data_IF_646794029827
#
_entry.id   IF_646794029827
#
_cell.length_a   1.000
_cell.length_b   1.000
_cell.length_c   1.000
_cell.angle_alpha   90.00
_cell.angle_beta   90.00
_cell.angle_gamma   90.00
#
_symmetry.space_group_name_H-M   'P 1'
#
loop_
_entity.id
_entity.type
_entity.pdbx_description
1 polymer ?
#
# COMPACT_ATOMS: atom_id res chain seq x y z
N UNK A 1 20.22 -25.35 11.53
CA UNK A 1 18.89 -24.67 10.73
C UNK A 1 19.56 -23.25 11.16
N UNK A 2 20.01 -22.49 10.25
CA UNK A 2 19.81 -21.36 10.39
C UNK A 2 18.49 -20.76 10.88
N UNK A 3 18.77 -19.99 11.75
CA UNK A 3 17.34 -19.01 12.39
C UNK A 3 16.75 -18.65 10.98
N UNK A 4 15.50 -18.74 10.61
CA UNK A 4 14.63 -18.33 9.40
C UNK A 4 14.19 -16.72 10.71
N UNK A 5 15.36 -15.96 9.12
CA UNK A 5 15.22 -14.16 9.36
C UNK A 5 13.43 -13.92 9.44
N UNK A 6 13.25 -13.02 10.35
CA UNK A 6 11.88 -12.70 11.04
C UNK A 6 11.05 -11.95 9.84
N UNK A 7 11.65 -11.39 9.31
CA UNK A 7 11.03 -10.86 8.17
C UNK A 7 11.02 -11.99 6.54
N UNK A 8 11.54 -12.75 6.56
CA UNK A 8 11.71 -14.03 5.80
C UNK A 8 9.94 -14.60 5.73
N UNK A 9 9.89 -15.06 7.30
CA UNK A 9 8.54 -15.38 8.44
C UNK A 9 7.49 -14.61 7.25
N UNK A 10 7.13 -13.18 7.71
CA UNK A 10 6.13 -12.39 7.28
C UNK A 10 6.46 -12.13 5.91
N UNK A 11 7.36 -12.61 4.77
CA UNK A 11 7.02 -12.47 3.15
C UNK A 11 6.41 -13.85 2.81
N UNK A 12 6.46 -15.10 3.68
CA UNK A 12 5.54 -16.50 3.52
C UNK A 12 4.63 -15.90 3.81
N UNK A 13 3.94 -15.29 5.08
CA UNK A 13 2.67 -14.78 5.14
C UNK A 13 2.02 -14.07 4.22
N UNK A 14 2.55 -12.99 3.41
CA UNK A 14 2.14 -12.28 2.38
C UNK A 14 1.85 -12.86 1.34
N UNK A 15 2.71 -14.02 0.74
CA UNK A 15 2.30 -14.93 -0.30
C UNK A 15 1.22 -15.69 -0.14
N UNK A 16 0.93 -15.76 0.89
CA UNK A 16 0.05 -17.27 1.19
C UNK A 16 -1.62 -16.27 1.09
N UNK A 17 -1.37 -14.85 1.69
CA UNK A 17 -2.56 -14.71 1.69
C UNK A 17 -3.09 -13.92 0.34
N UNK A 18 -1.68 -13.22 -0.65
CA UNK A 18 -1.72 -13.21 -2.05
C UNK A 18 -2.77 -14.37 -2.90
N UNK A 19 -2.51 -15.56 -2.18
CA UNK A 19 -3.33 -16.51 -3.07
C UNK A 19 -4.92 -16.23 -2.97
N UNK A 20 -5.63 -16.03 -2.25
CA UNK A 20 -6.76 -16.13 -1.73
C UNK A 20 -7.67 -15.13 -2.65
N UNK A 21 -7.07 -14.32 -3.37
CA UNK A 21 -7.94 -13.33 -4.30
C UNK A 21 -8.02 -13.99 -5.47
N UNK A 22 -8.73 -14.16 -5.77
CA UNK A 22 -9.59 -15.51 -7.06
C UNK A 22 -9.75 -14.15 -8.05
N UNK A 23 -10.12 -13.17 -8.26
CA UNK A 23 -10.12 -11.88 -9.03
C UNK A 23 -10.51 -10.72 -8.51
N UNK A 24 -9.46 -9.62 -9.37
CA UNK A 24 -9.62 -8.28 -8.93
C UNK A 24 -10.25 -7.57 -9.93
N UNK A 25 -10.94 -8.21 -10.93
CA UNK A 25 -11.42 -7.59 -12.23
C UNK A 25 -12.27 -6.30 -12.04
N UNK A 26 -12.90 -6.68 -11.19
CA UNK A 26 -14.14 -5.46 -10.65
C UNK A 26 -14.00 -4.34 -9.69
N UNK A 27 -12.33 -4.63 -9.44
CA UNK A 27 -12.05 -3.49 -8.58
C UNK A 27 -11.95 -2.04 -9.36
N UNK A 28 -12.27 -0.53 -8.47
CA UNK A 28 -11.92 0.53 -9.14
C UNK A 28 -10.35 0.63 -9.37
N UNK A 29 -10.02 1.10 -10.33
CA UNK A 29 -9.13 1.29 -11.98
C UNK A 29 -7.63 1.98 -10.46
N UNK A 30 -8.64 3.12 -9.66
CA UNK A 30 -7.19 3.76 -9.45
C UNK A 30 -7.09 3.08 -7.68
N UNK A 31 -8.38 2.43 -7.04
CA UNK A 31 -7.95 1.47 -5.81
C UNK A 31 -7.14 0.57 -5.79
N UNK A 32 -7.41 -0.30 -6.95
CA UNK A 32 -7.02 -1.06 -7.64
C UNK A 32 -5.21 -0.82 -7.30
N UNK A 33 -5.17 0.25 -8.41
CA UNK A 33 -3.57 0.45 -8.21
C UNK A 33 -3.17 0.95 -7.27
N UNK A 34 -3.52 1.56 -6.07
CA UNK A 34 -2.66 1.90 -5.11
C UNK A 34 -2.80 0.98 -3.84
N UNK A 35 -4.02 -0.53 -4.18
CA UNK A 35 -3.46 -1.39 -3.84
C UNK A 35 -2.57 -1.98 -3.46
N UNK A 36 -2.28 -2.52 -5.14
CA UNK A 36 -1.30 -3.19 -5.66
C UNK A 36 0.55 -2.44 -5.33
N UNK A 37 0.56 -1.04 -5.65
CA UNK A 37 1.28 -0.27 -5.06
C UNK A 37 1.48 -0.27 -3.52
N UNK A 38 0.94 -0.24 -2.47
CA UNK A 38 1.24 -0.64 -1.58
C UNK A 38 1.68 -2.07 -1.13
N UNK A 39 0.86 -3.19 -1.58
CA UNK A 39 1.73 -4.29 -1.74
C UNK A 39 3.18 -4.66 -2.49
N UNK A 40 3.29 -3.83 -3.19
CA UNK A 40 4.50 -4.00 -3.80
C UNK A 40 5.66 -3.08 -2.62
N UNK A 41 5.15 -1.92 -2.03
CA UNK A 41 5.94 -1.11 -1.30
C UNK A 41 6.25 -2.51 -0.06
N UNK A 42 4.82 -3.02 0.63
CA UNK A 42 5.72 -4.08 1.49
C UNK A 42 6.55 -4.94 1.15
N UNK A 43 6.39 -5.44 -0.27
CA UNK A 43 7.04 -6.65 -0.53
C UNK A 43 8.39 -6.20 -1.22
N UNK A 44 8.60 -5.31 -1.49
CA UNK A 44 10.36 -4.59 -1.34
C UNK A 44 10.74 -4.31 -0.14
N UNK A 45 10.27 -3.76 1.08
CA UNK A 45 10.50 -3.75 2.44
C UNK A 45 10.98 -4.78 2.97
N UNK A 46 10.09 -6.18 2.96
CA UNK A 46 9.87 -7.23 3.13
C UNK A 46 11.44 -8.02 2.70
N UNK A 47 11.88 -7.79 1.23
CA UNK A 47 12.65 -8.59 0.26
C UNK A 47 14.19 -7.94 0.79
N UNK A 48 13.88 -6.70 0.79
CA UNK A 48 15.26 -5.89 1.26
C UNK A 48 15.37 -6.46 2.88
N UNK A 49 14.54 -6.69 3.60
CA UNK A 49 15.25 -7.12 5.06
C UNK A 49 15.26 -8.32 5.14
N UNK A 50 15.19 -9.46 4.56
CA UNK A 50 14.87 -10.94 4.50
C UNK A 50 16.34 -11.19 3.67
N UNK A 51 16.56 -10.44 2.50
CA UNK A 51 17.59 -11.17 1.98
C UNK A 51 18.62 -9.89 0.92
N UNK A 52 19.43 -10.14 0.26
CA UNK A 52 20.65 -9.26 0.03
C UNK A 52 20.22 -8.33 -0.96
N UNK A 53 20.67 -7.29 -0.93
CA UNK A 53 19.90 -6.33 -1.79
C UNK A 53 19.91 -6.40 -3.20
N UNK A 54 21.04 -7.21 -3.40
CA UNK A 54 21.63 -7.74 -4.69
C UNK A 54 20.86 -8.91 -5.27
N UNK A 55 20.11 -9.29 -4.55
CA UNK A 55 19.03 -10.93 -5.13
C UNK A 55 18.31 -10.59 -6.43
N UNK A 56 18.27 -11.21 -6.98
CA UNK A 56 17.28 -11.72 -8.43
C UNK A 56 16.08 -10.75 -7.59
N UNK A 57 15.50 -11.64 -7.04
CA UNK A 57 14.38 -10.88 -5.81
C UNK A 57 14.03 -9.65 -6.11
N UNK A 58 14.67 -8.95 -5.41
CA UNK A 58 15.31 -7.41 -5.19
C UNK A 58 14.98 -6.57 -6.30
N UNK A 59 16.32 -7.22 -7.33
CA UNK A 59 16.51 -6.39 -8.23
C UNK A 59 15.26 -6.43 -9.26
N UNK A 60 15.17 -7.57 -9.48
CA UNK A 60 12.80 -7.55 -10.67
C UNK A 60 12.17 -6.44 -9.89
N UNK A 61 12.29 -6.55 -8.44
CA UNK A 61 11.21 -6.06 -7.70
C UNK A 61 11.53 -4.39 -7.75
N UNK A 62 12.79 -3.82 -7.58
CA UNK A 62 13.09 -2.22 -7.95
C UNK A 62 12.88 -2.23 -9.66
N UNK A 63 12.96 -3.05 -10.28
CA UNK A 63 13.08 -2.72 -11.97
C UNK A 63 10.84 -2.67 -12.00
N UNK A 64 10.06 -3.07 -11.19
CA UNK A 64 8.89 -2.49 -11.04
C UNK A 64 8.70 -1.46 -10.10
N UNK A 65 8.71 -1.14 -9.21
CA UNK A 65 8.73 0.18 -8.43
C UNK A 65 10.03 0.94 -9.55
N UNK A 66 10.26 0.94 -10.09
CA UNK A 66 10.40 2.52 -11.29
C UNK A 66 9.39 2.50 -12.34
N UNK A 67 8.99 1.52 -12.77
CA UNK A 67 7.60 1.39 -13.94
C UNK A 67 6.86 1.79 -13.28
N UNK A 68 6.38 1.68 -12.14
CA UNK A 68 5.20 2.53 -10.99
C UNK A 68 4.86 3.77 -10.95
N UNK A 69 6.56 4.67 -10.81
CA UNK A 69 6.33 6.37 -10.61
C UNK A 69 5.88 6.53 -11.79
N UNK A 70 6.21 6.05 -12.94
CA UNK A 70 5.53 6.72 -14.33
C UNK A 70 3.51 6.68 -14.39
N UNK A 71 3.49 4.84 -13.63
CA UNK A 71 2.03 4.94 -13.72
C UNK A 71 1.21 5.86 -13.14
N UNK A 72 1.52 6.15 -11.61
CA UNK A 72 1.28 6.50 -10.36
C UNK A 72 0.86 8.01 -10.97
N UNK A 73 1.59 8.42 -12.72
CA UNK A 73 0.74 9.92 -12.86
C UNK A 73 -0.41 9.87 -14.25
N UNK A 74 -0.85 8.46 -14.10
CA UNK A 74 -1.61 8.48 -15.42
C UNK A 74 -3.69 8.50 -14.92
N UNK A 75 -4.09 9.11 -15.49
CA UNK A 75 -5.38 9.51 -15.08
C UNK A 75 -5.66 9.99 -13.76
N UNK A 76 -6.48 9.85 -13.34
CA UNK A 76 -6.98 9.76 -11.91
C UNK A 76 -6.06 9.55 -10.81
N UNK A 77 -5.29 8.95 -11.01
CA UNK A 77 -4.35 7.84 -9.94
C UNK A 77 -3.79 9.47 -9.04
N UNK A 78 -3.20 10.15 -9.96
CA UNK A 78 -2.83 11.46 -9.18
C UNK A 78 -3.27 12.54 -7.97
N UNK A 79 -4.88 11.64 -8.18
CA UNK A 79 -5.44 12.37 -7.05
C UNK A 79 -5.65 11.73 -5.93
N UNK A 80 -5.09 10.88 -5.91
CA UNK A 80 -5.28 9.61 -4.70
C UNK A 80 -4.71 9.87 -3.53
N UNK A 81 -3.55 10.38 -3.37
CA UNK A 81 -2.91 11.28 -1.91
C UNK A 81 -4.28 12.18 -1.15
N UNK A 82 -4.33 12.94 -2.18
CA UNK A 82 -4.70 14.40 -1.76
C UNK A 82 -6.39 13.95 -1.31
N UNK A 83 -7.18 12.87 -2.21
CA UNK A 83 -8.41 12.04 -1.45
C UNK A 83 -7.95 11.68 -0.53
N UNK A 84 -7.18 10.78 -0.11
CA UNK A 84 -7.17 10.47 1.49
C UNK A 84 -6.88 11.30 2.67
N UNK A 85 -5.98 12.75 2.16
CA UNK A 85 -6.40 13.91 3.27
C UNK A 85 -8.32 14.33 3.28
N UNK A 86 -8.63 14.55 2.05
CA UNK A 86 -9.70 14.62 1.81
C UNK A 86 -10.44 14.06 3.04
N UNK A 87 -10.65 12.76 2.49
CA UNK A 87 -11.17 11.78 3.86
C UNK A 87 -10.81 12.21 5.04
N UNK A 88 -9.84 12.41 5.52
CA UNK A 88 -9.56 12.85 7.02
C UNK A 88 -10.11 14.04 7.59
N UNK A 89 -10.42 14.62 6.59
CA UNK A 89 -11.44 16.28 7.06
C UNK A 89 -12.73 15.82 6.57
N UNK A 90 -12.99 14.97 5.47
CA UNK A 90 -14.70 15.60 5.16
C UNK A 90 -15.31 14.30 5.72
N UNK A 91 -14.54 12.68 5.93
CA UNK A 91 -14.80 11.35 6.06
C UNK A 91 -14.30 10.46 7.23
N UNK A 92 -13.60 11.49 8.36
CA UNK A 92 -12.93 10.65 9.23
C UNK A 92 -13.67 9.54 9.75
N UNK A 93 -15.19 8.79 9.79
CA UNK A 93 -15.25 7.42 10.05
C UNK A 93 -14.75 6.90 8.89
N UNK A 94 -14.59 6.74 7.66
CA UNK A 94 -13.83 5.95 6.19
C UNK A 94 -12.44 6.04 6.64
N UNK A 95 -12.31 7.69 6.72
CA UNK A 95 -10.34 7.49 6.66
C UNK A 95 -9.95 6.37 7.50
N UNK A 96 -10.44 6.04 9.19
CA UNK A 96 -10.34 5.52 10.14
C UNK A 96 -10.04 3.88 10.21
N UNK A 97 -10.61 3.45 8.95
CA UNK A 97 -10.56 1.95 8.76
C UNK A 97 -10.48 1.27 7.44
N UNK A 98 -9.74 2.77 6.89
CA UNK A 98 -8.09 2.88 5.40
C UNK A 98 -7.11 1.58 6.52
N UNK A 99 -6.79 0.83 5.67
CA UNK A 99 -5.10 0.16 6.28
C UNK A 99 -4.51 1.52 6.42
N UNK A 100 -3.74 1.43 7.65
CA UNK A 100 -2.61 2.03 8.66
C UNK A 100 -1.32 2.73 7.90
N UNK A 101 -1.22 2.13 6.65
CA UNK A 101 -0.10 2.33 5.36
C UNK A 101 -1.02 3.55 4.73
N UNK A 102 -1.99 3.21 4.18
CA UNK A 102 -2.29 4.26 3.49
C UNK A 102 -3.00 5.48 4.33
N UNK A 103 -2.85 5.53 5.44
CA UNK A 103 -4.03 6.75 6.09
C UNK A 103 -1.76 7.37 6.86
N UNK A 104 -1.06 6.75 6.83
CA UNK A 104 0.47 6.89 7.00
C UNK A 104 1.19 7.51 6.48
N UNK A 105 1.14 6.99 5.63
CA UNK A 105 1.89 7.51 4.16
C UNK A 105 1.26 8.74 3.37
N UNK A 106 -0.02 8.55 3.27
CA UNK A 106 -0.73 9.76 2.23
C UNK A 106 -1.25 11.10 3.16
N UNK A 107 -1.16 10.48 4.80
CA UNK A 107 -1.56 11.89 5.96
C UNK A 107 -0.26 13.06 5.73
N UNK A 108 -0.62 14.24 5.61
CA UNK A 108 0.34 15.35 4.83
C UNK A 108 0.99 15.12 6.90
N UNK A 109 0.23 14.96 7.75
CA UNK A 109 0.90 15.19 9.08
C UNK A 109 1.48 14.42 9.86
N UNK A 110 1.29 13.20 8.49
CA UNK A 110 1.92 11.68 9.29
C UNK A 110 4.09 11.89 8.83
N UNK A 111 4.26 11.23 9.28
CA UNK A 111 6.03 11.30 9.09
C UNK A 111 6.35 10.19 7.82
N UNK A 112 5.31 8.90 8.11
CA UNK A 112 5.67 8.05 7.53
C UNK A 112 5.25 8.46 5.78
N UNK A 113 6.62 7.85 4.82
CA UNK A 113 6.84 7.55 3.70
C UNK A 113 7.52 6.23 3.17
N UNK A 114 7.35 6.41 1.62
CA UNK A 114 7.96 5.51 0.92
C UNK A 114 9.24 6.29 0.33
N UNK A 115 10.71 6.41 1.13
CA UNK A 115 11.94 6.42 0.99
C UNK A 115 12.63 5.89 0.17
N UNK A 116 12.84 5.88 -1.27
CA UNK A 116 13.72 4.80 -2.17
C UNK A 116 13.11 3.99 -2.05
N UNK A 117 11.24 3.64 -2.27
CA UNK A 117 10.56 2.56 -2.21
C UNK A 117 10.33 1.82 -0.89
N UNK A 118 11.11 2.14 0.36
CA UNK A 118 11.24 1.55 1.60
C UNK A 118 9.73 1.71 2.28
N UNK A 119 9.13 0.94 2.72
CA UNK A 119 8.35 1.78 3.79
C UNK A 119 9.47 2.41 5.19
N UNK A 120 9.06 3.74 5.53
CA UNK A 120 9.60 4.13 6.66
C UNK A 120 8.40 5.03 7.47
N UNK A 121 8.55 4.70 8.85
CA UNK A 121 7.64 5.00 9.78
C UNK A 121 7.81 6.61 10.12
N UNK A 122 8.92 6.86 10.71
CA UNK A 122 9.94 7.80 11.12
C UNK A 122 11.20 7.91 10.01
N UNK A 123 11.19 9.43 9.50
CA UNK A 123 12.81 9.02 8.61
C UNK A 123 13.58 9.83 9.55
N UNK A 124 13.95 10.34 10.62
CA UNK A 124 14.77 10.28 11.51
C UNK A 124 15.66 9.13 12.14
N UNK A 125 14.22 7.98 12.29
CA UNK A 125 14.85 6.41 12.45
C UNK A 125 15.74 5.80 11.39
N UNK A 126 16.76 5.17 12.55
CA UNK A 126 17.73 4.41 10.94
C UNK A 126 17.88 2.73 11.28
N UNK A 127 16.79 2.31 12.18
CA UNK A 127 16.43 1.06 12.33
C UNK A 127 15.66 0.82 11.23
N UNK A 128 15.55 -0.53 10.87
CA UNK A 128 14.57 -1.48 10.06
C UNK A 128 12.83 -0.83 10.49
N UNK A 129 12.03 -0.97 9.94
CA UNK A 129 11.07 -1.09 10.24
C UNK A 129 10.60 -2.39 11.36
N UNK A 130 10.16 -2.40 11.95
CA UNK A 130 9.96 -3.65 12.76
C UNK A 130 8.70 -4.53 11.94
N UNK A 131 9.25 -6.03 11.90
CA UNK A 131 8.64 -7.04 11.46
C UNK A 131 6.67 -6.93 11.68
N UNK A 132 6.44 -6.82 13.04
CA UNK A 132 5.36 -6.82 13.07
C UNK A 132 4.13 -5.85 12.33
N UNK A 133 4.83 -4.60 11.99
CA UNK A 133 4.32 -3.71 11.42
C UNK A 133 3.99 -3.76 10.33
N UNK A 134 4.70 -4.80 9.60
CA UNK A 134 4.35 -5.59 7.69
C UNK A 134 3.67 -6.30 8.05
N UNK A 135 3.67 -7.02 9.07
CA UNK A 135 3.02 -8.39 9.44
C UNK A 135 1.26 -7.79 9.67
N UNK A 136 1.01 -6.33 10.14
CA UNK A 136 0.05 -5.89 10.44
C UNK A 136 -0.42 -5.45 9.15
N UNK A 137 0.21 -4.90 8.43
CA UNK A 137 -0.06 -4.04 7.10
C UNK A 137 -0.69 -5.15 6.16
N UNK A 138 -0.14 -5.96 6.22
CA UNK A 138 -0.65 -7.48 5.30
C UNK A 138 -1.98 -8.30 5.67
N UNK A 139 -2.35 -8.04 7.08
CA UNK A 139 -3.89 -8.44 7.91
C UNK A 139 -4.66 -7.39 7.31
N UNK A 140 -4.30 -6.01 7.38
CA UNK A 140 -5.19 -5.18 6.75
C UNK A 140 -6.02 -4.98 5.19
N UNK A 141 -4.47 -5.42 4.76
CA UNK A 141 -5.02 -5.13 3.15
C UNK A 141 -5.42 -6.49 2.74
N UNK A 142 -5.53 -7.34 3.65
CA UNK A 142 -6.38 -8.52 3.20
C UNK A 142 -7.52 -8.77 3.96
N UNK A 143 -7.70 -8.22 4.67
CA UNK A 143 -8.86 -7.91 5.52
C UNK A 143 -10.41 -7.79 4.35
N UNK A 144 -11.46 -8.46 4.77
CA UNK A 144 -12.38 -8.35 3.68
C UNK A 144 -13.31 -7.28 3.94
N UNK A 145 -13.16 -6.63 4.95
CA UNK A 145 -14.25 -5.42 4.94
C UNK A 145 -13.29 -4.38 4.37
N UNK A 146 -12.02 -3.83 4.28
CA UNK A 146 -11.06 -3.31 3.22
C UNK A 146 -11.61 -3.83 1.95
N UNK A 147 -11.22 -5.28 1.31
CA UNK A 147 -11.03 -5.51 0.33
C UNK A 147 -12.54 -5.03 -0.39
N UNK A 148 -13.58 -5.50 0.43
CA UNK A 148 -15.14 -4.64 -0.20
C UNK A 148 -15.08 -3.41 -0.79
N UNK A 149 -14.27 -2.66 0.16
CA UNK A 149 -14.18 -0.57 -0.11
C UNK A 149 -13.18 -1.25 -1.87
N UNK A 150 -12.46 -2.12 -2.34
CA UNK A 150 -11.94 -1.91 -3.73
C UNK A 150 -12.55 -2.01 -4.87
N UNK A 151 -14.04 -2.53 -4.44
CA UNK A 151 -15.09 -2.89 -6.06
C UNK A 151 -15.24 -1.52 -6.13
N UNK A 152 -15.49 -1.44 -7.77
CA UNK A 152 -16.67 -0.20 -8.17
C UNK A 152 -17.59 0.66 -7.40
N UNK A 153 -18.10 -0.67 -6.71
CA UNK A 153 -19.48 -0.39 -6.03
C UNK A 153 -19.69 -0.06 -5.31
N UNK A 154 -18.40 -0.30 -4.31
CA UNK A 154 -18.54 0.29 -2.79
C UNK A 154 -18.39 2.06 -2.54
N UNK A 155 -18.42 1.88 -0.89
CA UNK A 155 -19.15 3.29 -0.63
C UNK A 155 -17.56 4.28 -0.86
N UNK A 156 -16.21 3.50 -0.30
CA UNK A 156 -14.79 4.23 -0.95
C UNK A 156 -14.48 4.47 -2.33
N UNK A 157 -14.98 3.62 -3.52
CA UNK A 157 -14.82 4.04 -4.93
C UNK A 157 -16.01 5.54 -5.52
N UNK A 158 -16.85 5.29 -5.13
CA UNK A 158 -17.89 6.32 -5.11
C UNK A 158 -17.67 7.51 -4.39
N UNK A 159 -16.94 7.48 -3.23
CA UNK A 159 -16.18 9.28 -2.43
C UNK A 159 -15.02 9.51 -3.51
N UNK A 160 -14.33 8.18 -3.71
CA UNK A 160 -13.58 9.10 -4.89
C UNK A 160 -14.12 9.65 -6.36
N UNK A 161 -14.85 8.72 -7.08
CA UNK A 161 -15.18 9.81 -7.97
C UNK A 161 -16.03 10.81 -7.63
N UNK A 162 -16.34 11.00 -6.65
CA UNK A 162 -17.30 12.37 -6.60
C UNK A 162 -16.16 13.41 -6.23
N UNK A 163 -15.31 13.04 -5.23
CA UNK A 163 -14.28 13.94 -5.05
C UNK A 163 -12.89 14.59 -6.78
N UNK A 164 -12.85 13.50 -7.35
CA UNK A 164 -12.55 13.58 -8.76
C UNK A 164 -13.45 14.64 -9.40
N UNK A 165 -14.37 14.64 -9.56
CA UNK A 165 -16.14 14.86 -10.56
C UNK A 165 -15.86 16.40 -9.46
N UNK A 166 -15.89 16.93 -8.29
CA UNK A 166 -16.04 18.25 -7.86
C UNK A 166 -14.68 18.91 -8.03
N UNK A 167 -13.73 18.35 -8.62
CA UNK A 167 -12.31 19.12 -9.07
C UNK A 167 -12.27 19.56 -10.40
N UNK A 168 -12.97 18.94 -11.32
CA UNK A 168 -13.00 19.03 -13.28
C UNK A 168 -13.99 19.51 -13.40
N UNK A 169 -14.98 20.76 -12.41
CA UNK A 169 -15.80 21.47 -12.47
C UNK A 169 -15.25 22.72 -12.04
#
# INVERSE_FOLDING_TARGET
>A
MLEVNEYARVMQKFYSKSLILESPSDFHPVLHFYFIDALAHIDFTLGLQAYNFMSPRNIMNMEYMRWRVDEEKIGDRVHFPDFINWLKEEKPEVFDKLPMLWTGVYDRDDPAQYQSFRIVLNPDDRKPIPSEYLSMFIDEFFDREFLKQLYSTSTLARLFDKYVQGRTA
#
